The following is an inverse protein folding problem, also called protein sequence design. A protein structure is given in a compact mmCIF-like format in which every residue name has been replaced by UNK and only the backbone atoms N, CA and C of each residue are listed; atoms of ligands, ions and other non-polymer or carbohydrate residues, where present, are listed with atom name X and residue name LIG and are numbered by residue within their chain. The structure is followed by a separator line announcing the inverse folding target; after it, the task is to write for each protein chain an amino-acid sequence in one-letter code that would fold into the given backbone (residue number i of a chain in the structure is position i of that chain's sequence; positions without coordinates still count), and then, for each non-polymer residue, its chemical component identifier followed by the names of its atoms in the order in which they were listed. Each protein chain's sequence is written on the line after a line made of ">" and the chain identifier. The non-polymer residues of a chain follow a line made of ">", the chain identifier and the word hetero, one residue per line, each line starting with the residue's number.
data_IF_800719435337
#
_entry.id   IF_800719435337
#
_cell.length_a   1.000
_cell.length_b   1.000
_cell.length_c   1.000
_cell.angle_alpha   90.00
_cell.angle_beta   90.00
_cell.angle_gamma   90.00
#
_symmetry.space_group_name_H-M   'P 1'
#
loop_
_entity.id
_entity.type
_entity.pdbx_description
1 polymer ?
#
# COMPACT_ATOMS: atom_id res chain seq x y z
N UNK A 1 -4.33 37.12 -26.98
CA UNK A 1 -4.89 36.03 -26.58
C UNK A 1 -6.51 35.77 -26.17
N UNK A 2 -7.24 34.59 -26.90
CA UNK A 2 -8.88 34.89 -26.89
C UNK A 2 -9.28 34.55 -25.35
N UNK A 3 -9.89 35.27 -25.06
CA UNK A 3 -10.88 35.22 -23.12
C UNK A 3 -11.34 34.35 -23.40
N UNK A 4 -12.32 34.00 -24.28
CA UNK A 4 -12.56 31.92 -24.67
C UNK A 4 -11.70 30.96 -24.28
N UNK A 5 -10.74 31.42 -25.27
CA UNK A 5 -9.60 30.08 -25.16
C UNK A 5 -9.08 29.93 -23.81
N UNK A 6 -9.03 30.89 -23.02
CA UNK A 6 -8.39 31.19 -21.76
C UNK A 6 -9.23 30.21 -20.60
N UNK A 7 -10.37 30.62 -21.04
CA UNK A 7 -11.92 29.64 -20.05
C UNK A 7 -11.60 28.32 -20.41
N UNK A 8 -11.53 28.05 -21.53
CA UNK A 8 -11.70 26.61 -21.52
C UNK A 8 -10.54 25.59 -21.16
N UNK A 9 -9.33 26.30 -21.29
CA UNK A 9 -7.80 25.68 -20.63
C UNK A 9 -7.88 25.19 -18.84
N UNK A 10 -8.70 26.42 -18.76
CA UNK A 10 -8.96 26.48 -17.33
C UNK A 10 -9.82 25.16 -16.63
N UNK A 11 -11.01 24.94 -17.39
CA UNK A 11 -11.94 24.11 -16.79
C UNK A 11 -11.58 22.71 -17.51
N UNK A 12 -10.68 22.45 -18.05
CA UNK A 12 -10.13 21.06 -18.71
C UNK A 12 -8.97 20.86 -17.38
N UNK A 13 -8.52 21.84 -16.84
CA UNK A 13 -7.29 21.78 -15.70
C UNK A 13 -8.18 20.78 -14.42
N UNK A 14 -9.41 21.39 -14.20
CA UNK A 14 -9.68 20.46 -12.70
C UNK A 14 -10.20 19.59 -13.14
N UNK A 15 -10.71 18.89 -14.34
CA UNK A 15 -11.00 17.64 -14.17
C UNK A 15 -9.89 16.32 -13.76
N UNK A 16 -8.73 16.78 -14.08
CA UNK A 16 -7.49 15.82 -13.63
C UNK A 16 -7.58 15.47 -12.43
N UNK A 17 -8.63 15.50 -11.07
CA UNK A 17 -8.65 15.60 -10.06
C UNK A 17 -8.60 13.71 -10.10
N UNK A 18 -7.81 13.26 -9.35
CA UNK A 18 -7.83 11.56 -9.60
C UNK A 18 -8.31 11.57 -8.44
N UNK A 19 -9.08 9.69 -8.63
CA UNK A 19 -10.39 9.94 -7.35
C UNK A 19 -9.52 9.52 -6.29
N UNK A 20 -10.12 9.73 -4.83
CA UNK A 20 -9.48 9.54 -3.53
C UNK A 20 -10.24 8.50 -3.43
N UNK A 21 -9.37 6.84 -3.12
CA UNK A 21 -10.14 5.60 -2.82
C UNK A 21 -9.78 5.36 -1.33
N UNK A 22 -10.36 4.70 -0.44
CA UNK A 22 -10.30 3.64 0.49
C UNK A 22 -9.56 2.78 0.51
N UNK A 23 -8.25 1.94 0.67
CA UNK A 23 -7.77 0.50 0.41
C UNK A 23 -7.27 0.04 1.35
N UNK A 24 -7.95 -0.76 1.80
CA UNK A 24 -7.03 -1.87 3.42
C UNK A 24 -5.80 -2.42 2.89
N UNK A 25 -5.06 -2.39 3.82
CA UNK A 25 -3.74 -3.34 3.23
C UNK A 25 -4.56 -5.26 3.50
N UNK A 26 -3.81 -5.84 2.85
CA UNK A 26 -4.18 -7.33 3.17
C UNK A 26 -2.49 -7.66 3.16
N UNK A 27 -2.28 -9.03 4.07
CA UNK A 27 -1.70 -9.58 3.73
C UNK A 27 -1.07 -10.50 2.62
N UNK A 28 -0.34 -10.07 1.59
CA UNK A 28 0.56 -10.41 0.49
C UNK A 28 1.46 -11.81 0.44
N UNK A 29 1.95 -11.64 1.88
CA UNK A 29 2.89 -12.73 1.97
C UNK A 29 3.23 -12.58 3.43
N UNK A 30 4.58 -13.12 3.77
CA UNK A 30 5.57 -13.58 5.00
C UNK A 30 6.16 -14.29 4.98
N UNK A 31 7.07 -14.65 6.25
CA UNK A 31 8.19 -16.15 6.27
C UNK A 31 8.08 -16.09 8.12
N UNK A 32 7.03 -17.13 8.21
CA UNK A 32 6.90 -17.53 10.05
C UNK A 32 9.02 -17.68 10.48
N UNK A 33 9.84 -18.35 9.22
CA UNK A 33 11.26 -18.28 9.89
C UNK A 33 12.06 -17.24 9.86
N UNK A 34 11.75 -16.22 9.23
CA UNK A 34 12.24 -15.03 9.59
C UNK A 34 11.39 -13.88 10.08
N UNK A 35 10.41 -13.67 10.70
CA UNK A 35 9.32 -13.94 11.19
C UNK A 35 8.85 -12.15 10.44
N UNK A 36 8.63 -12.23 9.39
CA UNK A 36 7.76 -10.92 8.33
C UNK A 36 7.12 -11.73 7.84
N UNK A 37 6.43 -10.59 7.64
CA UNK A 37 4.93 -10.06 7.48
C UNK A 37 5.11 -9.13 6.28
N UNK A 38 4.63 -9.64 5.18
CA UNK A 38 4.06 -8.42 4.23
C UNK A 38 2.74 -7.94 4.08
N UNK A 39 2.63 -6.70 3.89
CA UNK A 39 1.29 -6.27 4.22
C UNK A 39 1.10 -5.41 2.66
N UNK A 40 -0.11 -5.14 1.89
CA UNK A 40 0.02 -4.18 0.60
C UNK A 40 -1.02 -4.13 -0.20
N UNK A 41 -1.89 -3.74 -0.84
CA UNK A 41 -2.85 -3.35 -1.55
C UNK A 41 -2.69 -3.02 -3.08
N UNK A 42 -3.66 -3.49 -4.13
CA UNK A 42 -3.21 -3.08 -5.23
C UNK A 42 -3.95 -1.71 -5.87
N UNK A 43 -3.38 -0.86 -6.41
CA UNK A 43 -3.98 0.65 -7.01
C UNK A 43 -3.27 0.63 -8.15
N UNK A 44 -4.65 1.60 -8.86
CA UNK A 44 -4.33 1.91 -10.39
C UNK A 44 -3.62 3.21 -10.65
N UNK A 45 -3.52 3.32 -11.84
CA UNK A 45 -2.93 4.83 -12.13
C UNK A 45 -3.20 6.00 -11.68
N UNK A 46 -4.56 5.33 -12.01
CA UNK A 46 -5.01 7.55 -11.51
C UNK A 46 -5.93 7.06 -10.30
N UNK A 47 -5.79 6.52 -8.97
CA UNK A 47 -6.13 6.24 -8.04
C UNK A 47 -5.57 7.08 -7.21
N UNK A 48 -5.79 7.99 -5.74
CA UNK A 48 -5.15 8.65 -5.08
C UNK A 48 -5.63 7.77 -3.68
N UNK A 49 -4.93 6.51 -3.22
CA UNK A 49 -5.15 5.34 -2.36
C UNK A 49 -4.91 6.31 -0.69
N UNK A 50 -6.35 6.27 -0.37
CA UNK A 50 -6.00 6.60 1.49
C UNK A 50 -5.63 5.41 1.93
N UNK A 51 -4.70 5.31 2.99
CA UNK A 51 -4.17 3.90 3.65
C UNK A 51 -4.56 4.18 5.14
N UNK A 52 -4.79 3.13 5.62
CA UNK A 52 -4.72 3.16 7.50
C UNK A 52 -3.47 2.18 7.64
N UNK A 53 -2.59 2.69 8.55
CA UNK A 53 -1.14 2.30 8.43
C UNK A 53 -1.13 1.41 9.83
N UNK A 54 -2.31 1.94 10.88
CA UNK A 54 -2.64 1.04 12.04
C UNK A 54 -3.47 -0.12 11.48
N UNK A 55 -4.49 0.04 10.70
CA UNK A 55 -5.17 -1.13 10.70
C UNK A 55 -4.25 -2.33 9.81
N UNK A 56 -3.25 -1.51 8.87
CA UNK A 56 -2.22 -2.91 8.12
C UNK A 56 -1.55 -3.34 9.80
N UNK A 57 -0.69 -2.07 10.26
CA UNK A 57 0.34 -3.00 11.90
C UNK A 57 -0.35 -3.92 12.15
N UNK A 58 -1.68 -3.75 12.52
CA UNK A 58 -3.01 -4.69 13.46
C UNK A 58 -2.71 -6.03 13.23
N UNK A 59 -3.11 -5.69 11.75
CA UNK A 59 -3.65 -7.44 10.80
C UNK A 59 -2.19 -8.03 11.12
N UNK A 60 -1.66 -7.26 10.77
CA UNK A 60 0.13 -7.78 10.98
C UNK A 60 0.79 -8.14 12.19
N UNK A 61 0.16 -7.61 13.33
CA UNK A 61 0.60 -8.50 14.76
C UNK A 61 -0.43 -9.08 14.75
N UNK A 62 -1.84 -9.27 14.25
CA UNK A 62 -2.36 -10.25 14.58
C UNK A 62 -1.95 -11.83 14.03
N UNK A 63 -1.55 -11.63 12.51
CA UNK A 63 -0.61 -12.46 11.78
C UNK A 63 0.69 -13.24 12.63
N UNK A 64 1.73 -12.45 13.17
CA UNK A 64 2.98 -12.61 14.14
C UNK A 64 1.78 -13.24 15.05
N UNK A 65 0.61 -12.91 15.97
CA UNK A 65 0.35 -13.63 17.15
C UNK A 65 0.24 -14.98 17.08
N UNK A 66 -0.42 -15.38 15.39
CA UNK A 66 -0.70 -16.76 15.19
C UNK A 66 1.00 -17.60 15.29
N UNK A 67 1.81 -16.80 15.30
CA UNK A 67 3.74 -17.76 15.51
C UNK A 67 4.24 -17.69 16.53
N UNK A 68 3.29 -16.88 17.63
CA UNK A 68 4.05 -17.14 19.03
C UNK A 68 5.10 -15.44 19.24
N UNK A 69 4.55 -14.36 18.49
CA UNK A 69 4.65 -13.32 18.63
C UNK A 69 3.87 -12.12 19.53
N UNK A 70 4.33 -11.00 19.81
CA UNK A 70 3.19 -10.11 20.70
C UNK A 70 3.10 -9.04 19.39
N UNK A 71 3.39 -8.56 18.64
CA UNK A 71 3.10 -7.58 17.56
C UNK A 71 3.91 -7.53 16.53
N UNK A 72 3.82 -6.39 15.62
CA UNK A 72 4.50 -6.57 14.69
C UNK A 72 4.76 -4.95 14.36
N UNK A 73 5.82 -4.59 13.84
CA UNK A 73 6.76 -2.83 13.28
C UNK A 73 7.32 -3.30 11.75
N UNK A 74 6.28 -2.13 11.45
CA UNK A 74 7.32 -1.44 9.76
C UNK A 74 8.76 -1.58 9.39
N UNK A 75 8.99 -1.88 8.65
CA UNK A 75 10.64 -1.68 8.35
C UNK A 75 10.60 -1.69 6.75
N UNK A 76 11.72 -1.73 6.55
CA UNK A 76 11.87 -1.70 4.55
C UNK A 76 11.33 -0.91 3.78
N UNK A 77 10.14 0.27 4.50
CA UNK A 77 10.18 1.35 3.68
C UNK A 77 8.73 0.84 3.06
N UNK A 78 8.15 1.61 2.08
CA UNK A 78 7.33 1.05 1.22
C UNK A 78 7.64 0.57 -0.34
N UNK A 79 7.43 -0.57 -0.66
CA UNK A 79 7.83 -0.73 -1.86
C UNK A 79 6.66 -0.87 -3.12
N UNK A 80 7.00 0.03 -4.67
CA UNK A 80 5.07 -0.36 -5.28
C UNK A 80 6.02 -0.91 -6.80
N UNK A 81 5.66 -2.57 -6.85
CA UNK A 81 5.53 -3.32 -7.94
C UNK A 81 4.60 -2.92 -9.22
N UNK A 82 5.07 -3.16 -10.10
CA UNK A 82 4.06 -3.22 -11.38
C UNK A 82 3.10 -4.74 -11.61
N UNK A 83 2.25 -4.52 -11.66
CA UNK A 83 1.72 -6.23 -11.89
C UNK A 83 0.76 -6.11 -12.41
N UNK A 84 0.40 -5.05 -13.64
CA UNK A 84 0.03 -4.98 -14.85
C UNK A 84 0.45 -3.95 -15.64
N UNK A 85 1.39 -4.36 -16.80
CA UNK A 85 1.61 -3.45 -17.74
C UNK A 85 0.56 -3.25 -18.84
N UNK A 86 0.43 -2.00 -19.09
CA UNK A 86 -0.39 -1.09 -20.13
C UNK A 86 0.46 -0.46 -21.35
N UNK A 87 -0.34 0.28 -22.41
CA UNK A 87 -0.01 0.59 -23.28
C UNK A 87 0.98 1.82 -23.36
N UNK A 88 0.71 2.61 -21.86
CA UNK A 88 1.60 3.52 -21.73
C UNK A 88 2.24 3.63 -20.43
N UNK A 89 2.50 2.62 -19.53
CA UNK A 89 2.94 2.57 -18.37
C UNK A 89 2.46 1.17 -17.72
N UNK A 90 2.59 1.38 -16.09
CA UNK A 90 1.91 0.54 -15.02
C UNK A 90 0.19 1.05 -15.21
N UNK A 91 -0.29 -0.21 -15.47
CA UNK A 91 -1.98 0.15 -15.04
C UNK A 91 -2.42 0.27 -13.65
N UNK A 92 -1.49 -0.68 -13.14
CA UNK A 92 -1.53 -1.48 -12.06
C UNK A 92 -0.81 -2.14 -11.61
N UNK A 93 -0.09 -1.29 -9.82
CA UNK A 93 0.96 -1.48 -8.95
C UNK A 93 0.50 -1.98 -7.41
N UNK A 94 1.21 -3.42 -7.35
CA UNK A 94 1.12 -3.48 -6.09
C UNK A 94 1.98 -2.66 -5.05
N UNK A 95 1.28 -2.36 -4.16
CA UNK A 95 2.64 -1.42 -3.27
C UNK A 95 2.33 -2.31 -1.86
N UNK A 96 2.91 -2.81 -1.28
CA UNK A 96 3.55 -3.26 0.03
C UNK A 96 4.06 -2.84 0.93
N UNK A 97 4.46 -3.38 2.22
CA UNK A 97 5.45 -2.58 3.42
C UNK A 97 5.25 -3.87 4.03
N UNK A 98 6.84 -3.90 4.21
CA UNK A 98 7.42 -5.41 5.41
C UNK A 98 7.24 -4.89 6.93
N UNK A 99 6.76 -5.64 7.67
CA UNK A 99 6.70 -5.74 8.68
C UNK A 99 7.42 -6.92 9.32
N UNK A 100 8.39 -6.62 10.73
CA UNK A 100 8.91 -7.34 11.72
C UNK A 100 7.94 -7.98 12.86
N UNK A 101 7.77 -9.15 12.96
CA UNK A 101 7.41 -9.83 14.02
C UNK A 101 8.01 -9.32 15.25
N UNK A 102 8.03 -9.12 16.42
CA UNK A 102 8.41 -8.66 17.55
C UNK A 102 7.87 -9.12 19.13
N UNK A 103 8.62 -9.45 19.94
CA UNK A 103 8.38 -9.88 21.35
C UNK A 103 7.99 -11.22 21.24
N UNK A 104 7.56 -11.62 22.59
CA UNK A 104 6.54 -13.00 22.69
C UNK A 104 7.80 -14.20 22.82
N UNK A 105 7.20 -15.79 22.79
CA UNK A 105 8.44 -16.25 23.25
C UNK A 105 9.20 -16.79 21.71
N UNK A 106 8.75 -16.61 20.64
CA UNK A 106 9.37 -16.87 19.10
C UNK A 106 10.43 -16.04 19.09
N UNK A 107 10.33 -14.84 19.52
CA UNK A 107 11.40 -13.96 19.16
C UNK A 107 13.15 -14.49 20.32
N UNK A 108 12.72 -15.85 21.10
CA UNK A 108 13.82 -15.97 22.19
C UNK A 108 14.89 -16.89 21.78
N UNK A 109 14.16 -18.11 20.46
CA UNK A 109 14.82 -19.04 19.99
C UNK A 109 15.42 -18.56 18.73
#
# INVERSE_FOLDING_TARGET
>A
MNKFSVAMMTVAVILLSGCATKKDMIPMGGSKADGTVRMGYTVGSFENPIIDANQAKNLAAQKCKTWGYDGAEAFGGQVSQCAQMGAYGCNLANVSVEYQCTGGQAAKN
#
